data_IF_832381396630
#
_entry.id   IF_832381396630
#
_cell.length_a   1.000
_cell.length_b   1.000
_cell.length_c   1.000
_cell.angle_alpha   90.00
_cell.angle_beta   90.00
_cell.angle_gamma   90.00
#
_symmetry.space_group_name_H-M   'P 1'
#
loop_
_entity.id
_entity.type
_entity.pdbx_description
1 polymer ?
#
# COMPACT_ATOMS: atom_id res chain seq x y z
N UNK A 1 -0.81 18.97 15.74
CA UNK A 1 -1.80 18.13 16.77
C UNK A 1 -1.27 17.44 16.95
N UNK A 2 -0.90 16.93 18.74
CA UNK A 2 -0.29 15.93 19.14
C UNK A 2 -0.93 15.00 19.00
N UNK A 3 -0.39 13.28 18.68
CA UNK A 3 -1.33 12.00 18.47
C UNK A 3 -2.32 11.73 19.60
N UNK A 4 -3.97 11.41 20.13
CA UNK A 4 -4.20 11.09 20.87
C UNK A 4 -3.74 9.76 21.72
N UNK A 5 -2.81 8.89 21.33
CA UNK A 5 -2.60 7.99 22.37
C UNK A 5 -1.27 7.47 21.82
N UNK A 6 -0.62 6.63 22.36
CA UNK A 6 1.03 5.99 21.92
C UNK A 6 0.79 5.54 20.60
N UNK A 7 -0.02 4.80 20.07
CA UNK A 7 -0.44 3.95 18.88
C UNK A 7 0.09 4.72 17.50
N UNK A 8 -1.00 5.91 17.99
CA UNK A 8 -1.12 7.22 16.86
C UNK A 8 0.35 7.93 17.45
N UNK A 9 1.47 8.18 18.09
CA UNK A 9 2.00 8.59 18.36
C UNK A 9 3.22 7.95 17.49
N UNK A 10 3.41 6.37 17.73
CA UNK A 10 4.29 5.62 16.91
C UNK A 10 4.24 5.11 15.39
N UNK A 11 2.84 5.56 14.66
CA UNK A 11 2.36 5.55 13.69
C UNK A 11 3.58 7.10 13.04
N UNK A 12 2.77 7.78 13.66
CA UNK A 12 3.97 9.43 13.38
C UNK A 12 5.34 9.44 12.49
N UNK A 13 5.74 8.31 14.02
CA UNK A 13 6.91 8.17 14.14
C UNK A 13 7.43 7.75 13.36
N UNK A 14 6.57 6.70 12.74
CA UNK A 14 7.44 5.48 11.70
C UNK A 14 7.02 6.12 10.38
N UNK A 15 6.26 6.39 9.92
CA UNK A 15 5.70 7.70 8.74
C UNK A 15 7.30 8.59 8.42
N UNK A 16 7.60 9.20 9.50
CA UNK A 16 8.58 10.12 9.62
C UNK A 16 10.06 9.36 8.89
N UNK A 17 9.83 8.13 9.55
CA UNK A 17 11.35 7.41 9.28
C UNK A 17 11.70 6.97 8.15
N UNK A 18 9.98 6.80 7.40
CA UNK A 18 10.22 5.83 5.92
C UNK A 18 10.26 7.30 5.18
N UNK A 19 9.61 8.44 5.70
CA UNK A 19 9.97 9.92 4.51
C UNK A 19 11.51 9.92 4.36
N UNK A 20 12.68 9.61 5.63
CA UNK A 20 13.62 9.89 6.13
C UNK A 20 14.31 8.76 4.81
N UNK A 21 13.70 7.68 4.90
CA UNK A 21 14.37 6.24 4.48
C UNK A 21 13.30 5.20 4.40
N UNK A 22 14.10 5.16 2.64
CA UNK A 22 12.54 4.22 2.17
C UNK A 22 12.74 2.81 2.43
N UNK A 23 13.48 2.35 3.10
CA UNK A 23 14.08 1.41 3.18
C UNK A 23 12.89 0.74 4.73
N UNK A 24 12.60 1.46 5.63
CA UNK A 24 12.05 1.60 6.76
C UNK A 24 10.95 0.19 6.66
N UNK A 25 11.21 -0.43 7.40
CA UNK A 25 9.85 -1.27 7.30
C UNK A 25 8.91 -1.24 8.58
N UNK A 26 7.63 -0.54 8.38
CA UNK A 26 6.87 -0.65 9.61
C UNK A 26 6.57 -1.94 10.24
N UNK A 27 5.96 -1.14 12.15
CA UNK A 27 5.96 -2.45 12.96
C UNK A 27 4.78 -1.45 13.55
N UNK A 28 3.86 -1.68 13.24
CA UNK A 28 2.43 -1.29 13.89
C UNK A 28 1.28 -2.51 13.92
N UNK A 29 1.06 -2.61 14.73
CA UNK A 29 -0.58 -3.44 14.97
C UNK A 29 -1.47 -2.52 14.76
N UNK A 30 -1.91 -2.92 13.32
CA UNK A 30 -2.71 -2.88 12.83
C UNK A 30 -4.09 -3.51 12.80
N UNK A 31 -5.07 -2.91 13.74
CA UNK A 31 -6.57 -3.61 13.80
C UNK A 31 -7.28 -4.18 12.73
N UNK A 32 -7.16 -5.69 12.55
CA UNK A 32 -7.86 -6.63 11.87
C UNK A 32 -9.26 -5.56 11.06
N UNK A 33 -9.72 -5.40 10.04
CA UNK A 33 -10.47 -5.06 9.68
C UNK A 33 -10.58 -5.44 8.26
N UNK A 34 -11.77 -5.00 7.39
CA UNK A 34 -12.31 -5.72 6.35
C UNK A 34 -12.68 -6.84 5.86
N UNK A 35 -13.27 -7.43 4.98
CA UNK A 35 -13.34 -8.66 4.74
C UNK A 35 -12.50 -9.91 4.47
N UNK A 36 -12.52 -11.20 4.76
CA UNK A 36 -11.33 -12.12 4.41
C UNK A 36 -10.37 -11.74 3.40
N UNK A 37 -11.09 -11.96 2.20
CA UNK A 37 -10.41 -11.34 1.04
C UNK A 37 -10.06 -10.07 1.19
N UNK A 38 -10.24 -8.87 1.57
CA UNK A 38 -8.87 -7.70 1.48
C UNK A 38 -7.82 -8.29 2.03
N UNK A 39 -8.32 -8.89 3.34
CA UNK A 39 -7.42 -9.15 4.56
C UNK A 39 -6.04 -9.96 3.83
N UNK A 40 -6.81 -10.76 2.86
CA UNK A 40 -5.66 -11.82 2.11
C UNK A 40 -4.70 -11.01 0.97
N UNK A 41 -5.29 -9.70 0.53
CA UNK A 41 -5.12 -9.09 -0.23
C UNK A 41 -4.23 -8.11 0.34
N UNK A 42 -4.60 -7.27 1.56
CA UNK A 42 -3.35 -6.45 2.11
C UNK A 42 -2.44 -7.38 2.74
N UNK A 43 -2.09 -8.72 3.17
CA UNK A 43 -0.92 -9.62 3.48
C UNK A 43 0.38 -9.70 1.93
N UNK A 44 -0.49 -10.02 1.24
CA UNK A 44 -0.08 -9.82 0.03
C UNK A 44 0.91 -8.67 -0.38
N UNK A 45 0.53 -7.46 -0.38
CA UNK A 45 0.47 -6.59 -0.31
C UNK A 45 2.06 -6.43 0.38
N UNK A 46 1.50 -6.17 1.78
CA UNK A 46 2.22 -5.93 2.92
C UNK A 46 3.76 -6.55 2.48
N UNK A 47 3.74 -7.76 2.44
CA UNK A 47 4.91 -8.59 1.79
C UNK A 47 6.11 -8.09 0.56
N UNK A 48 5.20 -7.11 0.23
CA UNK A 48 6.04 -6.57 -1.35
C UNK A 48 7.31 -5.48 -1.06
N UNK A 49 8.39 -5.60 -0.78
CA UNK A 49 9.66 -4.89 -0.15
C UNK A 49 9.84 -3.62 -1.03
N UNK A 50 10.38 -2.63 -0.09
CA UNK A 50 10.58 -1.29 -1.02
C UNK A 50 11.71 -1.82 -2.30
N UNK A 51 11.71 -0.90 -2.84
CA UNK A 51 11.82 -1.06 -4.80
C UNK A 51 11.70 -2.12 -5.39
N UNK A 52 10.79 -2.68 -4.96
CA UNK A 52 9.72 -3.49 -5.75
C UNK A 52 8.16 -3.46 -5.90
N UNK A 53 7.74 -4.08 -6.98
CA UNK A 53 6.53 -3.95 -7.60
C UNK A 53 5.58 -4.69 -8.03
N UNK A 54 4.47 -5.54 -8.13
CA UNK A 54 3.64 -6.43 -8.35
C UNK A 54 2.94 -6.35 -9.03
N UNK A 55 2.16 -6.49 -9.79
CA UNK A 55 0.96 -6.47 -10.50
C UNK A 55 -0.10 -6.85 -9.97
N UNK A 56 -1.65 -6.26 -10.32
CA UNK A 56 -2.60 -6.67 -9.72
C UNK A 56 -2.95 -8.49 -10.13
N UNK A 57 -2.52 -8.53 -11.35
CA UNK A 57 -2.86 -10.45 -12.11
C UNK A 57 -1.98 -10.87 -11.15
N UNK A 58 -0.36 -10.32 -10.87
CA UNK A 58 0.28 -11.07 -9.92
C UNK A 58 -0.67 -11.93 -8.79
N UNK A 59 -0.98 -10.51 -7.73
CA UNK A 59 -1.51 -10.83 -6.79
C UNK A 59 -2.76 -11.65 -7.23
N UNK A 60 -3.46 -11.32 -7.89
CA UNK A 60 -4.43 -12.15 -8.09
C UNK A 60 -4.73 -13.58 -8.52
N UNK A 61 -3.53 -14.14 -9.14
CA UNK A 61 -2.85 -15.36 -9.62
C UNK A 61 -2.78 -16.32 -8.02
N UNK A 62 -2.27 -15.44 -7.09
CA UNK A 62 -1.80 -15.90 -5.99
C UNK A 62 -3.02 -16.48 -5.20
N UNK A 63 -3.94 -15.39 -5.26
CA UNK A 63 -5.05 -15.96 -4.09
C UNK A 63 -6.79 -16.42 -4.99
N UNK A 64 -6.51 -16.68 -6.29
CA UNK A 64 -7.46 -17.45 -7.67
C UNK A 64 -8.34 -16.58 -7.12
N UNK A 65 -7.91 -15.46 -7.83
CA UNK A 65 -9.11 -14.29 -7.85
C UNK A 65 -9.10 -13.69 -9.29
N UNK A 66 -9.49 -12.07 -9.42
CA UNK A 66 -9.28 -11.20 -10.64
C UNK A 66 -8.78 -10.00 -10.30
N UNK A 67 -7.68 -9.62 -11.10
CA UNK A 67 -7.05 -8.67 -11.02
C UNK A 67 -8.08 -7.65 -10.55
N UNK A 68 -9.29 -7.33 -11.21
CA UNK A 68 -10.49 -6.41 -10.84
C UNK A 68 -11.11 -6.48 -9.24
N UNK A 69 -10.89 -8.00 -8.72
CA UNK A 69 -11.03 -8.24 -7.54
C UNK A 69 -9.88 -7.40 -6.48
N UNK A 70 -8.82 -7.57 -6.58
CA UNK A 70 -7.54 -7.30 -6.40
C UNK A 70 -7.60 -5.45 -6.17
N UNK A 71 -7.58 -5.09 -7.17
CA UNK A 71 -7.79 -3.47 -6.96
C UNK A 71 -9.02 -2.77 -6.29
N UNK A 72 -10.17 -3.70 -6.54
CA UNK A 72 -10.87 -2.98 -5.20
C UNK A 72 -10.61 -2.92 -3.88
N UNK A 73 -9.85 -4.31 -3.46
CA UNK A 73 -9.25 -4.67 -1.90
C UNK A 73 -8.30 -3.42 -1.90
N UNK A 74 -7.28 -2.94 -2.89
CA UNK A 74 -6.43 -2.00 -3.43
C UNK A 74 -7.07 -0.82 -2.81
N UNK A 75 -8.35 -0.57 -2.92
CA UNK A 75 -8.69 0.65 -3.12
C UNK A 75 -9.44 1.04 -1.53
N UNK A 76 -10.10 -0.32 -0.87
CA UNK A 76 -10.40 -0.26 0.85
C UNK A 76 -9.47 0.02 1.65
N UNK A 77 -8.19 -0.11 0.88
CA UNK A 77 -7.02 -0.42 2.04
C UNK A 77 -7.08 1.14 2.81
N UNK A 78 -7.45 0.92 4.58
CA UNK A 78 -7.71 1.92 5.34
C UNK A 78 -5.45 2.59 6.30
N UNK A 79 -4.84 1.80 5.17
CA UNK A 79 -3.37 1.98 6.09
C UNK A 79 -2.66 2.88 4.81
N UNK A 80 -3.24 3.53 4.07
CA UNK A 80 -1.63 3.45 2.76
C UNK A 80 -0.61 4.01 2.97
N UNK A 81 0.61 3.81 2.18
CA UNK A 81 1.39 3.51 2.85
C UNK A 81 2.73 2.55 3.51
N UNK A 82 1.63 2.25 4.66
CA UNK A 82 1.71 1.24 5.80
C UNK A 82 1.34 -0.21 5.73
N UNK A 83 0.18 -0.12 4.68
CA UNK A 83 -0.30 -1.50 3.62
C UNK A 83 0.66 -0.63 2.18
N UNK A 84 1.33 -1.26 1.54
CA UNK A 84 1.61 -0.43 0.43
C UNK A 84 1.25 -0.97 -0.75
N UNK A 85 0.09 -0.27 -0.94
CA UNK A 85 -0.59 -0.40 -2.14
C UNK A 85 -0.12 -0.17 -3.34
N UNK A 86 0.80 1.27 -3.21
CA UNK A 86 1.67 2.23 -4.09
C UNK A 86 2.81 1.10 -4.57
N UNK A 87 2.95 0.20 -3.98
CA UNK A 87 3.41 -1.03 -5.11
C UNK A 87 2.73 -1.70 -5.93
N UNK A 88 1.97 -1.62 -5.68
CA UNK A 88 1.24 -2.47 -6.78
C UNK A 88 0.67 -1.74 -8.33
N UNK A 89 1.25 -2.33 -9.35
CA UNK A 89 0.90 -1.70 -10.48
C UNK A 89 0.06 -2.71 -11.54
N UNK A 90 -0.60 -1.64 -13.01
CA UNK A 90 -1.16 -2.35 -13.27
C UNK A 90 -0.46 -3.45 -14.48
N UNK A 91 -0.92 -4.21 -15.10
CA UNK A 91 -0.54 -4.68 -16.61
C UNK A 91 0.85 -4.01 -17.54
N UNK A 92 1.66 -4.49 -17.69
CA UNK A 92 2.50 -4.02 -18.57
C UNK A 92 3.33 -2.41 -18.16
N UNK A 93 3.27 -2.31 -16.50
CA UNK A 93 3.86 -1.14 -15.53
C UNK A 93 3.55 -0.35 -15.32
N UNK A 94 1.89 -0.18 -15.68
CA UNK A 94 1.11 1.08 -15.88
C UNK A 94 0.64 1.30 -14.22
N UNK A 95 0.62 2.53 -13.83
CA UNK A 95 -0.01 2.89 -12.40
C UNK A 95 -0.73 2.55 -11.75
N UNK A 96 -1.98 2.19 -12.49
CA UNK A 96 -3.34 1.51 -11.98
C UNK A 96 -4.14 2.88 -11.18
N UNK A 97 -4.14 2.48 -10.18
CA UNK A 97 -5.08 3.83 -9.02
C UNK A 97 -4.28 3.24 -7.70
N UNK A 98 -4.78 5.01 -7.16
CA UNK A 98 -4.37 4.67 -5.32
C UNK A 98 -5.04 5.33 -4.54
N UNK A 99 -5.79 4.77 -3.69
CA UNK A 99 -6.71 5.15 -3.02
C UNK A 99 -8.19 5.46 -3.66
N UNK A 100 -8.61 4.50 -4.44
CA UNK A 100 -9.53 4.64 -5.75
C UNK A 100 -9.33 5.61 -6.50
N UNK A 101 -8.22 6.60 -6.73
CA UNK A 101 -8.13 7.37 -8.01
C UNK A 101 -7.20 7.11 -8.78
N UNK A 102 -7.56 7.10 -10.01
CA UNK A 102 -6.63 6.78 -11.28
C UNK A 102 -5.94 8.52 -11.80
N UNK A 103 -6.14 9.58 -11.29
CA UNK A 103 -5.72 10.48 -11.79
C UNK A 103 -5.77 11.75 -10.41
N UNK A 104 -4.52 12.88 -10.95
CA UNK A 104 -4.97 13.97 -9.82
C UNK A 104 -4.06 13.57 -8.68
N UNK A 105 -4.17 14.41 -7.48
CA UNK A 105 -3.50 14.61 -6.67
C UNK A 105 -2.90 13.14 -5.60
N UNK A 106 -3.95 12.48 -5.43
CA UNK A 106 -3.36 11.17 -5.06
C UNK A 106 -2.85 10.20 -5.89
N UNK A 107 -2.49 10.51 -6.93
CA UNK A 107 -2.35 9.56 -8.48
C UNK A 107 -0.53 9.73 -8.57
N UNK A 108 -0.43 11.18 -8.68
CA UNK A 108 0.47 11.99 -7.80
C UNK A 108 1.43 11.65 -6.33
N UNK A 109 1.03 10.83 -5.33
CA UNK A 109 1.55 10.61 -4.25
C UNK A 109 2.20 9.38 -4.58
N UNK A 110 0.90 8.45 -5.28
CA UNK A 110 1.43 6.96 -5.58
C UNK A 110 3.03 6.72 -6.64
N UNK A 111 3.33 8.08 -7.47
CA UNK A 111 4.03 8.39 -8.58
C UNK A 111 5.67 8.67 -7.44
N UNK A 112 5.15 9.86 -6.50
CA UNK A 112 6.21 10.26 -5.53
C UNK A 112 6.72 8.84 -4.41
N UNK A 113 5.72 8.28 -4.11
CA UNK A 113 6.01 6.57 -3.26
C UNK A 113 7.32 5.97 -3.77
N UNK A 114 7.03 5.83 -5.29
CA UNK A 114 7.78 4.67 -5.96
C UNK A 114 8.73 5.44 -6.40
N UNK A 115 9.16 6.71 -6.81
CA UNK A 115 10.38 7.42 -7.26
C UNK A 115 11.16 7.59 -5.51
N UNK A 116 10.41 7.47 -4.65
CA UNK A 116 11.34 7.72 -3.01
C UNK A 116 11.70 6.56 -2.61
N UNK A 117 10.92 4.70 -3.49
CA UNK A 117 11.59 3.95 -2.79
C UNK A 117 12.79 3.60 -4.27
N UNK A 118 13.08 4.58 -5.29
CA UNK A 118 14.08 4.12 -6.03
C UNK A 118 13.32 3.66 -8.10
N UNK A 119 11.75 3.82 -7.89
CA UNK A 119 11.40 3.05 -8.92
C UNK A 119 10.77 4.84 -10.04
#
# INVERSE_FOLDING_TARGET
>A
VAPGNALAAEAARQVGAYLADAEFAFDLPLRPSGTPFQRRVWQQIAAIPPHQTRSYGEIARALHNSPRAVGQACGANPFPVVVPCHRVLAAAGGLGGFARHRAGFLLDVKRWLLAHEGR
#
